data_IF_590739238128
#
_entry.id   IF_590739238128
#
_cell.length_a   1.000
_cell.length_b   1.000
_cell.length_c   1.000
_cell.angle_alpha   90.00
_cell.angle_beta   90.00
_cell.angle_gamma   90.00
#
_symmetry.space_group_name_H-M   'P 1'
#
loop_
_entity.id
_entity.type
_entity.pdbx_description
1 polymer ?
#
# COMPACT_ATOMS: atom_id res chain seq x y z
N UNK A 1 -0.04 11.22 -17.77
CA UNK A 1 1.08 10.52 -17.11
C UNK A 1 1.27 10.78 -15.38
N UNK A 2 1.37 10.26 -14.67
CA UNK A 2 1.25 10.02 -13.33
C UNK A 2 3.33 9.99 -13.39
N UNK A 3 3.84 11.07 -12.37
CA UNK A 3 5.05 11.24 -12.63
C UNK A 3 5.01 10.49 -11.29
N UNK A 4 5.45 9.60 -10.92
CA UNK A 4 6.35 8.55 -9.74
C UNK A 4 7.48 9.60 -9.16
N UNK A 5 7.59 9.69 -7.37
CA UNK A 5 8.19 10.70 -6.97
C UNK A 5 8.46 9.53 -5.81
N UNK A 6 10.26 9.33 -5.65
CA UNK A 6 10.86 8.49 -4.80
C UNK A 6 11.40 9.58 -4.14
N UNK A 7 11.43 9.78 -2.87
CA UNK A 7 12.52 11.06 -1.49
C UNK A 7 13.03 9.71 -0.63
N UNK A 8 13.90 9.63 -0.94
CA UNK A 8 15.06 8.75 -0.10
C UNK A 8 15.06 9.93 1.36
N UNK A 9 15.07 10.20 2.53
CA UNK A 9 15.56 10.99 4.06
C UNK A 9 16.43 10.17 4.30
N UNK A 10 17.65 9.86 3.81
CA UNK A 10 18.44 8.91 4.94
C UNK A 10 18.89 10.39 6.20
N UNK A 11 18.09 10.27 6.68
CA UNK A 11 18.49 10.60 8.46
C UNK A 11 19.91 10.47 8.42
N UNK A 12 20.94 11.26 9.23
CA UNK A 12 22.17 11.51 9.88
C UNK A 12 21.84 10.31 11.10
N UNK A 13 23.35 9.85 11.42
CA UNK A 13 23.18 8.92 12.52
C UNK A 13 22.74 9.15 13.85
N UNK A 14 22.06 8.22 13.82
CA UNK A 14 20.83 8.31 15.86
C UNK A 14 19.24 8.50 15.08
N UNK A 15 19.40 8.68 13.98
CA UNK A 15 17.40 8.65 13.50
C UNK A 15 17.25 6.88 12.84
N UNK A 16 16.20 6.97 12.65
CA UNK A 16 15.68 5.71 11.88
C UNK A 16 15.43 6.03 10.69
N UNK A 17 16.18 5.99 9.28
CA UNK A 17 16.32 5.90 8.14
C UNK A 17 14.94 5.87 8.11
N UNK A 18 14.31 7.20 7.12
CA UNK A 18 13.46 7.40 6.33
C UNK A 18 12.86 7.39 4.90
N UNK A 19 13.04 6.08 4.21
CA UNK A 19 12.06 6.11 2.92
C UNK A 19 10.76 6.39 2.89
N UNK A 20 10.66 7.22 1.72
CA UNK A 20 8.71 7.71 1.25
C UNK A 20 9.05 7.46 -0.23
N UNK A 21 8.01 6.55 -0.57
CA UNK A 21 7.91 6.25 -2.18
C UNK A 21 6.30 6.30 -2.07
N UNK A 22 6.12 7.47 -3.00
CA UNK A 22 4.86 7.78 -3.66
C UNK A 22 4.63 7.43 -5.23
N UNK A 23 3.14 6.48 -5.13
CA UNK A 23 2.91 5.81 -6.58
C UNK A 23 1.79 6.03 -6.71
N UNK A 24 1.52 6.49 -8.13
CA UNK A 24 -0.26 6.92 -8.44
C UNK A 24 -0.38 5.49 -9.16
N UNK A 25 -1.76 5.37 -8.40
CA UNK A 25 -3.09 4.19 -8.80
C UNK A 25 -3.33 4.07 -9.62
N UNK A 26 -2.70 3.62 -10.53
CA UNK A 26 -3.29 3.59 -12.25
C UNK A 26 -3.56 1.90 -12.00
N UNK A 27 -3.81 2.07 -13.67
CA UNK A 27 -3.93 0.25 -14.42
C UNK A 27 -2.66 -0.79 -14.20
N UNK A 28 -1.66 0.04 -13.57
CA UNK A 28 -0.31 -0.76 -13.62
C UNK A 28 -0.12 -0.84 -11.84
N UNK A 29 -0.88 -0.14 -11.52
CA UNK A 29 -0.46 -0.27 -9.77
C UNK A 29 -0.96 -2.21 -9.61
N UNK A 30 0.24 -3.00 -8.57
CA UNK A 30 -0.42 -4.16 -8.24
C UNK A 30 0.37 -4.63 -6.71
N UNK A 31 -0.98 -4.76 -5.64
CA UNK A 31 -0.40 -5.36 -4.29
C UNK A 31 -0.43 -6.79 -4.19
N UNK A 32 0.63 -7.76 -3.68
CA UNK A 32 0.68 -8.69 -3.43
C UNK A 32 1.27 -9.20 -2.14
N UNK A 33 0.75 -9.97 -0.87
CA UNK A 33 1.18 -10.39 -0.57
C UNK A 33 1.48 -12.29 -0.61
N UNK A 34 2.34 -12.87 -0.25
CA UNK A 34 2.81 -14.31 -0.46
C UNK A 34 3.79 -14.51 0.43
N UNK A 35 4.11 -15.42 0.55
CA UNK A 35 4.99 -16.51 1.52
C UNK A 35 6.39 -17.12 0.47
N UNK A 36 7.55 -16.94 1.25
CA UNK A 36 8.49 -17.07 0.08
C UNK A 36 9.30 -17.98 1.64
N UNK A 37 9.63 -19.47 0.67
CA UNK A 37 10.42 -20.61 1.46
C UNK A 37 11.83 -20.57 1.11
N UNK A 38 12.38 -20.69 2.29
CA UNK A 38 14.25 -20.73 1.82
C UNK A 38 14.59 -21.52 3.44
N UNK A 39 15.35 -22.49 2.77
CA UNK A 39 15.83 -23.41 3.67
C UNK A 39 16.31 -23.05 5.30
N UNK A 40 16.35 -21.84 5.46
CA UNK A 40 16.16 -21.30 6.60
C UNK A 40 15.33 -20.47 7.42
N UNK A 41 13.83 -21.06 6.35
CA UNK A 41 12.33 -20.93 7.14
C UNK A 41 11.53 -19.99 5.53
N UNK A 42 10.32 -20.03 6.56
CA UNK A 42 9.60 -19.33 5.46
C UNK A 42 9.21 -17.79 6.17
N UNK A 43 9.08 -17.05 5.05
CA UNK A 43 8.84 -15.14 5.21
C UNK A 43 7.62 -14.67 4.51
N UNK A 44 7.11 -14.23 5.09
CA UNK A 44 5.87 -13.20 4.67
C UNK A 44 6.24 -12.04 3.90
N UNK A 45 6.18 -11.85 2.75
CA UNK A 45 6.43 -10.52 2.03
C UNK A 45 4.56 -9.80 1.60
N UNK A 46 5.14 -8.47 1.82
CA UNK A 46 3.97 -7.50 1.16
C UNK A 46 4.77 -7.04 0.18
N UNK A 47 4.66 -7.38 -1.42
CA UNK A 47 5.19 -6.32 -2.28
C UNK A 47 3.73 -5.54 -3.10
N UNK A 48 4.11 -4.39 -3.54
CA UNK A 48 3.89 -3.31 -3.57
C UNK A 48 4.66 -2.49 -5.03
N UNK A 49 3.97 -2.94 -6.08
CA UNK A 49 4.32 -2.74 -7.15
C UNK A 49 3.50 -1.29 -8.29
N UNK A 50 4.63 -0.93 -8.81
CA UNK A 50 4.07 0.20 -10.15
C UNK A 50 5.05 0.24 -11.25
N UNK A 51 4.40 -0.34 -12.32
CA UNK A 51 5.27 -0.65 -13.88
C UNK A 51 6.82 -0.90 -13.10
N UNK A 52 7.69 -0.14 -13.06
CA UNK A 52 9.56 -0.71 -12.96
C UNK A 52 9.40 -0.93 -11.56
N UNK A 53 8.61 -0.08 -10.63
CA UNK A 53 9.14 0.27 -9.25
C UNK A 53 8.94 -1.07 -8.35
N UNK A 54 9.33 -1.46 -7.58
CA UNK A 54 8.80 -2.81 -6.39
C UNK A 54 8.97 -2.03 -5.24
N UNK A 55 8.41 -2.17 -4.05
CA UNK A 55 8.46 -2.10 -2.75
C UNK A 55 8.03 -3.19 -2.27
N UNK A 56 9.04 -3.85 -0.97
CA UNK A 56 8.82 -5.19 -0.45
C UNK A 56 8.91 -4.65 1.08
N UNK A 57 8.12 -5.35 1.42
CA UNK A 57 7.77 -5.44 3.18
C UNK A 57 8.21 -6.68 3.92
N UNK A 58 9.44 -7.09 4.28
CA UNK A 58 9.31 -8.14 4.95
C UNK A 58 9.68 -8.19 6.57
N UNK A 59 9.82 -9.00 7.14
CA UNK A 59 9.94 -9.23 8.60
C UNK A 59 11.98 -8.68 8.54
N UNK A 60 12.34 -8.15 9.82
CA UNK A 60 13.32 -7.37 10.08
C UNK A 60 14.40 -8.48 10.44
N UNK A 61 13.94 -9.96 10.75
CA UNK A 61 14.91 -11.18 11.16
C UNK A 61 14.29 -12.58 10.46
N UNK A 62 15.28 -12.89 9.33
CA UNK A 62 14.91 -13.63 8.67
C UNK A 62 14.30 -15.01 9.30
N UNK A 63 13.50 -15.96 8.89
CA UNK A 63 12.95 -17.08 9.56
C UNK A 63 12.34 -17.07 11.12
N UNK A 64 11.79 -15.66 11.34
CA UNK A 64 11.28 -15.56 12.50
C UNK A 64 10.31 -14.44 12.73
N UNK A 65 9.03 -14.78 12.50
CA UNK A 65 8.56 -13.66 12.83
C UNK A 65 7.45 -14.07 14.08
N UNK A 66 7.58 -12.31 14.47
CA UNK A 66 7.59 -12.02 15.93
C UNK A 66 6.18 -11.50 16.41
N UNK A 67 5.43 -11.31 17.48
CA UNK A 67 4.77 -10.53 18.06
C UNK A 67 4.63 -9.19 16.95
N UNK A 68 5.58 -8.62 16.95
CA UNK A 68 5.63 -7.04 16.57
C UNK A 68 5.54 -7.42 15.17
N UNK A 69 6.38 -7.98 14.42
CA UNK A 69 5.85 -8.28 13.16
C UNK A 69 4.22 -8.23 13.12
N UNK A 70 3.64 -8.81 13.98
CA UNK A 70 1.69 -9.74 13.92
C UNK A 70 1.24 -8.10 13.76
N UNK A 71 1.95 -7.45 15.16
CA UNK A 71 1.01 -6.24 15.28
C UNK A 71 1.30 -4.86 13.97
N UNK A 72 2.32 -5.15 13.85
CA UNK A 72 2.64 -4.08 12.66
C UNK A 72 1.93 -4.46 11.59
N UNK A 73 1.59 -5.69 10.90
CA UNK A 73 0.75 -6.26 9.89
C UNK A 73 -0.54 -5.64 10.15
N UNK A 74 -1.47 -6.22 11.44
CA UNK A 74 -2.76 -5.58 11.72
C UNK A 74 -2.73 -4.06 11.42
N UNK A 75 -1.89 -3.31 12.00
CA UNK A 75 -2.12 -1.84 11.61
C UNK A 75 -1.95 -1.36 10.27
N UNK A 76 -1.11 -2.51 9.45
CA UNK A 76 -0.99 -2.33 8.16
C UNK A 76 -2.61 -2.36 7.65
N UNK A 77 -3.01 -3.27 7.70
CA UNK A 77 -4.47 -3.93 7.22
C UNK A 77 -5.48 -2.96 7.76
N UNK A 78 -5.59 -2.87 8.82
CA UNK A 78 -6.21 -1.51 9.27
C UNK A 78 -6.40 0.04 8.48
N UNK A 79 -5.33 0.43 8.15
CA UNK A 79 -4.96 1.40 7.63
C UNK A 79 -5.38 1.43 6.11
N UNK A 80 -4.94 -0.03 5.14
CA UNK A 80 -5.47 0.17 3.59
C UNK A 80 -6.84 -0.65 4.54
N UNK A 81 -7.65 -0.74 4.89
CA UNK A 81 -8.92 -0.96 5.18
C UNK A 81 -9.68 0.42 5.25
N UNK A 82 -9.09 1.14 5.86
CA UNK A 82 -9.96 3.08 6.27
C UNK A 82 -9.43 3.69 4.93
N UNK A 83 -8.51 3.17 4.04
CA UNK A 83 -8.33 3.71 2.76
C UNK A 83 -9.15 3.42 2.04
N UNK A 84 -9.31 2.34 1.62
CA UNK A 84 -10.13 1.71 1.05
C UNK A 84 -11.96 2.03 1.06
N UNK A 85 -12.14 2.44 2.18
CA UNK A 85 -13.25 2.67 2.48
C UNK A 85 -13.95 4.40 2.07
N UNK A 86 -12.25 5.12 2.06
CA UNK A 86 -12.59 6.33 2.18
C UNK A 86 -12.22 6.84 0.25
N UNK A 87 -11.94 5.71 -0.12
CA UNK A 87 -11.78 5.93 -1.83
C UNK A 87 -13.28 5.74 -2.27
N UNK A 88 -13.66 4.41 -1.99
CA UNK A 88 -15.56 3.78 -2.02
C UNK A 88 -16.37 5.16 -1.68
N UNK A 89 -16.24 5.99 -0.52
CA UNK A 89 -17.15 7.07 -0.17
C UNK A 89 -17.02 8.03 -1.11
N UNK A 90 -15.54 8.41 -1.63
CA UNK A 90 -15.31 9.46 -2.76
C UNK A 90 -15.52 9.06 -4.09
N UNK A 91 -15.51 7.99 -4.37
CA UNK A 91 -16.28 7.74 -5.24
C UNK A 91 -17.49 7.39 -5.57
N UNK A 92 -18.62 6.93 -4.72
CA UNK A 92 -20.01 7.49 -4.86
C UNK A 92 -20.26 8.82 -5.00
N UNK A 93 -19.67 9.54 -3.70
CA UNK A 93 -19.74 11.43 -4.07
C UNK A 93 -19.62 11.83 -5.47
N UNK A 94 -18.52 10.77 -6.47
CA UNK A 94 -17.85 11.42 -7.22
C UNK A 94 -19.18 10.89 -8.44
N UNK A 95 -20.10 9.71 -8.41
CA UNK A 95 -21.04 9.28 -9.03
C UNK A 95 -22.17 10.44 -9.65
N UNK A 96 -22.27 10.70 -11.03
CA UNK A 96 -23.12 12.30 -11.24
C UNK A 96 -24.40 11.93 -10.91
N UNK A 97 -25.31 12.35 -9.40
CA UNK A 97 -26.31 12.72 -9.51
C UNK A 97 -27.03 12.44 -10.62
N UNK A 98 -27.77 11.70 -11.03
CA UNK A 98 -28.65 10.77 -12.29
C UNK A 98 -30.19 12.07 -11.89
N UNK A 99 -30.06 12.96 -12.32
CA UNK A 99 -31.09 13.94 -12.35
C UNK A 99 -32.13 13.19 -12.73
N UNK A 100 -33.39 13.41 -12.12
CA UNK A 100 -34.79 12.98 -12.24
C UNK A 100 -34.92 14.06 -12.61
N UNK A 101 -34.81 14.34 -13.50
CA UNK A 101 -35.22 16.09 -14.85
C UNK A 101 -36.05 15.64 -16.21
N UNK A 102 -36.83 14.61 -15.93
CA UNK A 102 -37.64 14.38 -17.57
C UNK A 102 -38.62 15.44 -16.74
N UNK A 103 -38.64 16.38 -17.61
CA UNK A 103 -39.80 17.46 -18.02
C UNK A 103 -41.14 16.70 -18.09
N UNK A 104 -41.76 17.74 -17.38
CA UNK A 104 -43.24 17.05 -18.06
C UNK A 104 -43.36 18.25 -19.24
N UNK A 105 -43.76 17.95 -20.13
CA UNK A 105 -44.99 18.47 -21.65
C UNK A 105 -45.69 16.84 -22.15
#
# INVERSE_FOLDING_TARGET
MGRSRISVNVDLPGRDPNASITLPLDERANCRAFCVTHPEGAEPVLAISHGGVNVMLTPDKPGRVTAGDVATARALLEAVTSYVTDVERLHDQNAPSSGAGRSAV
#
